data_IF_778482171501
#
_entry.id   IF_778482171501
#
_cell.length_a   1.000
_cell.length_b   1.000
_cell.length_c   1.000
_cell.angle_alpha   90.00
_cell.angle_beta   90.00
_cell.angle_gamma   90.00
#
_symmetry.space_group_name_H-M   'P 1'
#
loop_
_entity.id
_entity.type
_entity.pdbx_description
1 polymer ?
#
# COMPACT_ATOMS: atom_id res chain seq x y z
N UNK A 1 16.41 5.15 -12.86
CA UNK A 1 16.00 4.73 -11.87
C UNK A 1 14.52 5.40 -11.42
N UNK A 2 13.51 5.05 -10.85
CA UNK A 2 12.45 5.26 -10.18
C UNK A 2 12.64 6.60 -9.38
N UNK A 3 11.65 7.58 -9.16
CA UNK A 3 11.64 8.26 -8.08
C UNK A 3 10.69 7.63 -7.02
N UNK A 4 10.76 7.75 -5.69
CA UNK A 4 9.79 7.24 -4.93
C UNK A 4 9.78 8.31 -3.35
N UNK A 5 8.45 8.53 -3.67
CA UNK A 5 8.52 10.11 -2.87
C UNK A 5 6.61 9.66 -1.84
N UNK A 6 6.89 9.98 -0.94
CA UNK A 6 5.96 10.32 -0.14
C UNK A 6 4.34 11.29 -0.26
N UNK A 7 3.61 11.31 -0.79
CA UNK A 7 2.22 12.39 -1.11
C UNK A 7 1.79 12.64 -0.32
N UNK A 8 1.49 14.22 -0.07
CA UNK A 8 0.86 14.95 0.78
C UNK A 8 -0.45 15.25 0.62
N UNK A 9 -0.98 15.75 1.18
CA UNK A 9 -2.01 16.49 1.37
C UNK A 9 -2.28 17.17 0.15
N UNK A 10 -2.95 17.36 -0.86
CA UNK A 10 -3.54 17.70 -1.96
C UNK A 10 -2.73 16.84 -3.25
N UNK A 11 -2.03 16.32 -3.06
CA UNK A 11 -1.47 15.00 -4.03
C UNK A 11 -2.20 13.57 -4.27
N UNK A 12 -2.86 12.98 -3.59
CA UNK A 12 -3.35 11.47 -3.60
C UNK A 12 -3.97 11.20 -4.80
N UNK A 13 -4.65 12.67 -5.74
CA UNK A 13 -4.67 12.09 -6.88
C UNK A 13 -3.44 11.56 -7.51
N UNK A 14 -2.78 11.70 -7.30
CA UNK A 14 -1.41 11.03 -8.17
C UNK A 14 -1.59 10.00 -8.06
N UNK A 15 -2.14 9.22 -6.93
CA UNK A 15 -1.88 7.65 -7.09
C UNK A 15 -3.03 6.76 -6.99
N UNK A 16 -4.16 7.53 -8.16
CA UNK A 16 -5.10 7.44 -7.97
C UNK A 16 -5.23 5.92 -9.29
N UNK A 17 -4.32 6.75 -10.26
CA UNK A 17 -4.86 5.74 -11.28
C UNK A 17 -4.33 3.80 -10.90
N UNK A 18 -3.14 4.36 -10.23
CA UNK A 18 -1.92 2.96 -9.67
C UNK A 18 -3.22 1.91 -8.91
N UNK A 19 -3.80 3.20 -7.61
CA UNK A 19 -4.27 2.33 -6.94
C UNK A 19 -5.91 2.13 -7.13
N UNK A 20 -6.50 2.09 -8.23
CA UNK A 20 -7.76 1.71 -8.87
C UNK A 20 -7.68 0.53 -9.74
N UNK A 21 -6.43 0.30 -10.00
CA UNK A 21 -6.12 -0.80 -10.71
C UNK A 21 -6.09 -2.38 -9.35
N UNK A 22 -5.78 -1.84 -8.29
CA UNK A 22 -6.02 -2.38 -7.35
C UNK A 22 -7.22 -2.55 -6.62
N UNK A 23 -8.06 -1.99 -6.12
CA UNK A 23 -9.35 -1.14 -5.92
C UNK A 23 -10.01 -0.93 -6.77
N UNK A 24 -11.00 -1.74 -8.20
CA UNK A 24 -11.56 -0.97 -8.93
C UNK A 24 -12.97 -0.94 -8.42
N UNK A 25 -13.49 -1.34 -7.31
CA UNK A 25 -14.63 -0.91 -6.74
C UNK A 25 -14.39 0.16 -6.33
N UNK A 26 -13.68 0.91 -6.05
CA UNK A 26 -14.02 2.38 -5.83
C UNK A 26 -14.54 3.18 -6.80
N UNK A 27 -14.47 3.08 -7.77
CA UNK A 27 -14.91 3.67 -9.14
C UNK A 27 -14.24 4.82 -9.87
N UNK A 28 -13.70 6.08 -9.50
CA UNK A 28 -13.54 6.90 -10.47
C UNK A 28 -12.32 7.64 -9.50
N UNK A 29 -11.17 8.05 -10.54
CA UNK A 29 -9.53 8.40 -9.79
C UNK A 29 -10.22 9.66 -8.71
N UNK A 30 -11.12 10.56 -8.71
CA UNK A 30 -11.88 11.38 -8.39
C UNK A 30 -12.24 10.79 -6.59
N UNK A 31 -12.89 10.00 -6.60
CA UNK A 31 -14.08 9.14 -5.81
C UNK A 31 -12.15 8.44 -4.98
N UNK A 32 -11.43 7.56 -5.50
CA UNK A 32 -10.32 7.50 -5.31
C UNK A 32 -9.55 8.81 -4.18
N UNK A 33 -9.10 9.64 -5.12
CA UNK A 33 -8.48 10.52 -4.41
C UNK A 33 -9.17 10.73 -3.08
N UNK A 34 -10.49 10.87 -3.25
CA UNK A 34 -11.16 11.35 -2.25
C UNK A 34 -11.23 10.22 -1.00
N UNK A 35 -11.52 8.64 -1.25
CA UNK A 35 -11.29 8.11 0.24
C UNK A 35 -9.86 7.84 0.47
N UNK A 36 -9.03 8.42 -0.08
CA UNK A 36 -7.29 8.03 0.35
C UNK A 36 -7.54 9.85 1.78
N UNK A 37 -7.87 11.01 1.19
CA UNK A 37 -8.11 11.60 1.97
C UNK A 37 -8.70 11.43 3.08
N UNK A 38 -9.88 11.31 2.95
CA UNK A 38 -11.11 10.90 3.94
C UNK A 38 -10.06 10.02 5.36
N UNK A 39 -9.08 8.95 5.43
CA UNK A 39 -8.29 8.33 5.24
C UNK A 39 -6.91 8.66 6.30
N UNK A 40 -6.48 9.98 6.09
CA UNK A 40 -5.50 10.65 6.34
C UNK A 40 -5.49 10.76 7.93
N UNK A 41 -6.68 11.62 8.35
CA UNK A 41 -6.81 11.75 9.69
C UNK A 41 -6.69 10.65 10.67
N UNK A 42 -6.98 9.75 10.61
CA UNK A 42 -6.82 8.43 10.99
C UNK A 42 -5.35 7.48 10.73
N UNK A 43 -4.29 7.98 10.25
CA UNK A 43 -2.76 7.69 9.75
C UNK A 43 -2.45 7.02 8.47
N UNK A 44 -3.79 7.26 7.44
CA UNK A 44 -3.44 6.90 6.32
C UNK A 44 -2.15 7.64 5.65
N UNK A 45 -1.03 7.04 5.08
CA UNK A 45 -0.29 7.76 3.97
C UNK A 45 0.13 7.50 2.90
N UNK A 46 0.27 7.96 1.54
CA UNK A 46 1.04 6.97 0.60
C UNK A 46 2.06 7.61 -0.13
N UNK A 47 2.93 6.62 -0.34
CA UNK A 47 3.96 6.71 -1.05
C UNK A 47 3.80 6.50 -2.56
N UNK A 48 4.59 6.98 -3.60
CA UNK A 48 4.55 7.17 -5.09
C UNK A 48 5.63 6.50 -5.32
N UNK A 49 5.91 5.65 -6.54
CA UNK A 49 7.18 5.55 -7.20
C UNK A 49 6.50 5.76 -8.93
N UNK A 50 7.36 6.60 -9.11
CA UNK A 50 7.23 7.58 -10.84
C UNK A 50 8.17 7.15 -11.82
N UNK A 51 7.78 6.63 -12.68
CA UNK A 51 8.73 7.25 -14.24
C UNK A 51 9.13 8.76 -14.52
N UNK A 52 10.42 8.33 -14.91
CA UNK A 52 10.67 10.08 -15.34
C UNK A 52 9.91 10.58 -15.96
N UNK A 53 9.44 11.39 -15.84
CA UNK A 53 8.62 12.66 -17.20
C UNK A 53 7.24 12.55 -16.55
N UNK A 54 6.59 11.45 -15.77
CA UNK A 54 5.69 10.73 -15.13
C UNK A 54 5.34 11.98 -14.50
N UNK A 55 3.45 12.41 -14.60
CA UNK A 55 3.12 13.21 -13.20
C UNK A 55 2.23 12.05 -12.55
N UNK A 56 1.39 10.88 -12.82
CA UNK A 56 1.23 9.91 -12.20
C UNK A 56 1.89 9.17 -11.94
N UNK A 57 1.63 8.31 -10.67
CA UNK A 57 2.53 7.14 -9.75
C UNK A 57 2.19 6.01 -10.65
N UNK A 58 3.51 5.57 -11.13
CA UNK A 58 3.28 3.81 -11.73
C UNK A 58 3.10 3.01 -10.93
N UNK A 59 3.83 3.16 -9.93
CA UNK A 59 3.20 2.23 -8.68
C UNK A 59 3.06 3.36 -7.23
N UNK A 60 2.53 2.34 -6.28
CA UNK A 60 2.03 3.08 -4.95
C UNK A 60 1.98 2.08 -4.13
N UNK A 61 1.71 2.71 -2.59
CA UNK A 61 2.20 1.68 -1.86
C UNK A 61 1.18 2.75 -0.62
N UNK A 62 -0.01 2.28 0.28
CA UNK A 62 -1.23 2.68 1.14
C UNK A 62 -0.46 2.03 2.44
N UNK A 63 -0.11 2.71 3.66
CA UNK A 63 0.34 2.24 4.73
C UNK A 63 -0.07 3.30 6.15
N UNK A 64 0.26 2.50 7.16
CA UNK A 64 0.15 3.16 8.75
C UNK A 64 1.08 2.61 9.29
N UNK A 65 1.22 3.72 10.53
CA UNK A 65 1.99 3.40 11.51
C UNK A 65 1.27 3.11 12.95
N UNK A 66 1.41 2.22 13.79
CA UNK A 66 0.37 2.10 14.80
C UNK A 66 1.31 0.97 15.61
N UNK A 67 0.58 0.58 16.91
CA UNK A 67 1.13 0.08 17.96
C UNK A 67 0.12 -1.20 18.14
N UNK A 68 0.23 -2.16 18.72
CA UNK A 68 -0.64 -3.53 19.27
C UNK A 68 0.60 -4.28 19.90
N UNK A 69 -0.24 -5.01 20.76
CA UNK A 69 0.46 -5.99 22.05
C UNK A 69 1.62 -6.71 20.98
N UNK A 70 1.13 -7.62 20.01
CA UNK A 70 1.70 -8.54 19.70
C UNK A 70 3.29 -8.28 18.87
N UNK A 71 3.19 -7.41 18.36
CA UNK A 71 4.22 -6.67 17.33
C UNK A 71 4.96 -5.57 17.92
N UNK A 72 4.26 -4.31 18.91
CA UNK A 72 4.59 -3.50 19.59
C UNK A 72 4.53 -2.47 18.29
N UNK A 73 5.38 -1.21 18.01
CA UNK A 73 5.40 -0.04 17.11
C UNK A 73 5.34 -1.27 15.96
N UNK A 74 4.73 -0.70 14.93
CA UNK A 74 4.56 -1.37 13.13
C UNK A 74 4.15 -0.52 12.38
N UNK A 75 4.89 -1.05 10.99
CA UNK A 75 4.33 -0.32 9.72
C UNK A 75 3.27 -1.44 9.45
N UNK A 76 2.08 -0.91 9.11
CA UNK A 76 1.53 -2.04 7.81
C UNK A 76 1.13 -1.26 6.42
N UNK A 77 1.23 -2.32 5.75
CA UNK A 77 0.42 -1.43 4.27
C UNK A 77 -0.41 -2.31 3.62
N UNK A 78 -1.42 -1.45 3.94
CA UNK A 78 -3.02 -1.47 3.42
C UNK A 78 -2.81 -1.94 1.87
N UNK A 79 -1.93 -1.17 0.81
CA UNK A 79 -1.76 -1.65 -0.58
C UNK A 79 -0.52 -1.23 -1.23
N UNK A 80 -0.22 -2.42 -1.71
CA UNK A 80 0.92 -1.99 -2.86
C UNK A 80 0.50 -2.66 -4.16
N UNK A 81 0.78 -1.62 -5.09
CA UNK A 81 0.42 -1.91 -6.52
C UNK A 81 1.44 -1.69 -7.44
N UNK A 82 1.50 -2.13 -8.65
CA UNK A 82 2.23 -1.78 -9.76
C UNK A 82 1.17 -1.66 -10.95
N UNK A 83 1.37 -0.82 -11.60
CA UNK A 83 0.34 -0.62 -12.87
C UNK A 83 0.67 -1.42 -14.33
N UNK A 84 -0.27 -1.93 -14.52
CA UNK A 84 -0.20 -2.81 -15.49
C UNK A 84 0.60 -2.51 -16.70
N UNK A 85 1.44 -3.54 -17.07
CA UNK A 85 2.79 -2.63 -18.49
C UNK A 85 3.53 -2.11 -18.09
N UNK A 86 3.87 -1.91 -16.33
CA UNK A 86 4.72 -0.99 -15.94
C UNK A 86 6.05 -2.28 -14.73
N UNK A 87 5.33 -3.30 -14.52
CA UNK A 87 5.96 -4.43 -13.81
C UNK A 87 7.51 -4.53 -14.32
N UNK A 88 8.60 -4.99 -13.24
CA UNK A 88 9.68 -5.26 -14.00
C UNK A 88 10.78 -3.89 -14.19
N UNK A 89 10.37 -3.12 -13.85
CA UNK A 89 11.12 -1.67 -14.21
C UNK A 89 11.79 -1.40 -12.11
N UNK A 90 11.06 -1.89 -11.61
CA UNK A 90 12.15 -1.68 -10.33
C UNK A 90 11.05 -0.86 -9.02
N UNK A 91 9.54 -0.81 -9.51
CA UNK A 91 8.54 0.23 -8.95
C UNK A 91 8.32 -0.46 -7.30
N UNK A 92 8.44 -1.83 -7.53
CA UNK A 92 7.72 -2.59 -6.33
C UNK A 92 8.82 -2.81 -5.37
N UNK A 93 10.16 -2.77 -6.03
CA UNK A 93 11.36 -3.36 -5.20
C UNK A 93 11.75 -1.84 -4.15
N UNK A 94 11.56 -0.59 -5.21
CA UNK A 94 11.90 0.88 -4.52
C UNK A 94 10.88 1.29 -3.49
N UNK A 95 9.91 0.91 -3.79
CA UNK A 95 8.17 1.04 -2.36
C UNK A 95 8.54 0.22 -1.53
N UNK A 96 9.26 -0.76 -1.65
CA UNK A 96 9.33 -1.74 -0.39
C UNK A 96 10.82 -0.92 0.44
N UNK A 97 12.18 -0.96 -0.21
CA UNK A 97 12.94 -0.35 0.51
C UNK A 97 12.59 0.93 0.89
N UNK A 98 11.73 1.87 0.17
CA UNK A 98 10.94 3.26 1.17
C UNK A 98 10.72 2.59 2.38
N UNK A 99 9.56 1.97 2.04
CA UNK A 99 8.27 1.72 3.55
C UNK A 99 9.57 1.16 4.69
N UNK A 100 10.49 0.02 4.47
CA UNK A 100 11.12 -0.51 5.10
C UNK A 100 12.25 0.78 5.70
N UNK A 101 12.55 1.97 5.41
CA UNK A 101 13.45 3.35 5.34
C UNK A 101 12.57 3.70 6.48
N UNK A 102 11.44 3.98 6.10
CA UNK A 102 10.13 4.71 7.16
C UNK A 102 10.06 4.04 8.18
N UNK A 103 9.57 2.82 7.98
CA UNK A 103 9.22 1.77 9.57
C UNK A 103 10.27 2.21 10.57
N UNK A 104 12.19 1.99 10.45
CA UNK A 104 13.23 2.73 10.56
C UNK A 104 13.14 4.04 11.44
N UNK A 105 12.34 4.96 10.39
CA UNK A 105 12.43 6.34 10.91
C UNK A 105 11.15 6.55 11.85
N UNK A 106 10.14 6.01 11.79
CA UNK A 106 9.06 6.02 12.77
C UNK A 106 9.66 5.11 13.75
N UNK A 107 10.55 4.56 14.30
CA UNK A 107 11.00 3.54 15.40
C UNK A 107 10.19 2.38 15.11
N UNK A 108 9.80 1.91 14.28
CA UNK A 108 9.17 0.39 14.09
C UNK A 108 9.61 -0.83 14.71
N UNK A 109 9.21 -1.97 14.72
CA UNK A 109 9.75 -3.09 15.20
C UNK A 109 9.78 -4.00 14.12
N UNK A 110 8.32 -3.73 13.47
CA UNK A 110 8.37 -5.10 12.52
C UNK A 110 7.59 -3.74 11.44
N UNK A 111 7.35 -4.33 9.94
CA UNK A 111 6.90 -4.04 9.04
C UNK A 111 5.86 -5.45 8.72
N UNK A 112 4.66 -5.45 8.33
CA UNK A 112 3.48 -6.12 8.21
C UNK A 112 2.64 -6.16 6.68
N UNK A 113 2.58 -6.89 5.59
CA UNK A 113 1.00 -6.64 4.56
C UNK A 113 0.58 -7.81 5.40
N UNK A 114 -0.80 -7.61 4.46
CA UNK A 114 -1.43 -8.68 4.11
C UNK A 114 -1.55 -9.17 2.31
N UNK A 115 -1.45 -10.10 1.95
CA UNK A 115 -1.35 -10.64 0.44
C UNK A 115 -3.14 -11.94 0.46
N UNK A 116 -3.43 -11.67 -0.87
CA UNK A 116 -4.69 -12.84 -1.51
C UNK A 116 -3.43 -13.92 -1.78
N UNK A 117 -3.92 -15.54 -1.54
CA UNK A 117 -3.17 -16.60 -1.83
C UNK A 117 -3.89 -16.97 -3.76
N UNK A 118 -4.41 -16.25 -4.43
CA UNK A 118 -4.48 -16.76 -5.38
C UNK A 118 -3.53 -16.82 -6.51
N UNK A 119 -3.48 -17.72 -7.66
CA UNK A 119 -1.89 -17.81 -8.68
C UNK A 119 -1.52 -16.06 -8.89
N UNK A 120 -2.19 -15.30 -9.09
CA UNK A 120 -2.72 -14.00 -9.40
C UNK A 120 -1.40 -12.81 -8.76
N UNK A 121 -1.15 -13.48 -7.23
CA UNK A 121 -0.49 -13.23 -6.24
C UNK A 121 0.74 -13.42 -6.49
N UNK A 122 1.43 -14.53 -7.35
CA UNK A 122 3.29 -14.85 -7.11
C UNK A 122 3.67 -14.33 -7.71
N UNK A 123 3.33 -13.11 -8.30
CA UNK A 123 4.90 -12.22 -8.48
C UNK A 123 4.87 -11.09 -7.26
N UNK A 124 3.92 -10.78 -6.79
CA UNK A 124 4.09 -9.85 -4.86
C UNK A 124 4.30 -11.25 -4.02
N UNK A 125 4.53 -12.35 -4.10
CA UNK A 125 4.53 -13.20 -3.15
C UNK A 125 6.48 -13.31 -3.31
N UNK A 126 6.92 -13.30 -4.86
CA UNK A 126 7.86 -13.11 -5.33
C UNK A 126 8.87 -12.39 -4.68
N UNK A 127 8.36 -10.88 -4.72
CA UNK A 127 8.94 -9.34 -4.38
C UNK A 127 8.82 -9.37 -2.51
N UNK A 128 7.77 -10.03 -1.89
CA UNK A 128 7.84 -10.12 -0.33
C UNK A 128 8.98 -10.95 0.20
N UNK A 129 9.23 -12.62 -0.87
CA UNK A 129 10.20 -13.36 -0.19
C UNK A 129 11.61 -12.70 -0.39
N UNK A 130 11.80 -11.93 -1.73
CA UNK A 130 12.83 -11.17 -1.91
C UNK A 130 13.36 -10.16 -0.75
N UNK A 131 12.54 -9.88 -0.23
CA UNK A 131 12.17 -8.74 1.20
C UNK A 131 12.74 -9.23 2.03
N UNK A 132 13.00 -10.44 2.23
CA UNK A 132 13.04 -11.49 3.45
C UNK A 132 11.77 -11.43 4.31
N UNK A 133 10.58 -11.08 3.76
CA UNK A 133 8.98 -11.14 4.15
C UNK A 133 8.74 -12.24 4.69
N UNK A 134 8.11 -13.56 5.58
CA UNK A 134 7.66 -14.37 5.97
C UNK A 134 6.15 -14.61 6.46
N UNK A 135 4.79 -15.58 6.01
CA UNK A 135 4.23 -15.84 5.92
C UNK A 135 4.02 -16.16 7.98
N UNK A 136 3.34 -15.22 8.80
CA UNK A 136 3.55 -15.63 9.88
C UNK A 136 1.89 -16.30 10.59
N UNK A 137 0.73 -15.64 9.60
CA UNK A 137 -0.77 -15.99 10.11
C UNK A 137 -1.21 -16.34 8.85
N UNK A 138 -2.59 -16.89 9.44
CA UNK A 138 -3.91 -16.47 8.49
C UNK A 138 -4.41 -15.69 8.68
N UNK A 139 -5.49 -15.01 7.92
CA UNK A 139 -6.53 -13.89 7.72
C UNK A 139 -7.34 -13.99 8.01
N UNK A 140 -8.15 -14.07 8.99
CA UNK A 140 -9.51 -14.62 8.64
C UNK A 140 -10.27 -13.17 9.01
N UNK A 141 -11.44 -13.57 7.96
CA UNK A 141 -12.43 -12.15 7.78
C UNK A 141 -13.74 -12.28 7.69
N UNK A 142 -14.88 -11.86 8.15
CA UNK A 142 -16.16 -11.49 8.41
C UNK A 142 -16.59 -10.16 7.80
N UNK A 143 -17.62 -10.60 6.79
CA UNK A 143 -19.07 -9.23 6.99
C UNK A 143 -19.57 -9.40 8.03
N UNK A 144 -19.71 -7.79 8.64
CA UNK A 144 -20.22 -7.74 9.75
C UNK A 144 -22.08 -6.96 9.50
N UNK A 145 -22.95 -7.74 9.77
CA UNK A 145 -24.22 -7.52 9.59
C UNK A 145 -24.49 -6.08 9.51
N UNK A 146 -25.55 -5.66 8.88
CA UNK A 146 -26.17 -4.01 9.40
C UNK A 146 -27.25 -4.26 10.65
N UNK A 147 -26.85 -3.36 11.06
CA UNK A 147 -27.81 -3.05 12.29
C UNK A 147 -29.35 -3.49 12.58
N UNK A 148 -30.01 -3.85 12.65
CA UNK A 148 -31.56 -4.05 12.83
C UNK A 148 -31.96 -3.17 13.93
N UNK A 149 -31.33 -2.66 14.55
CA UNK A 149 -31.66 -1.56 15.73
C UNK A 149 -31.45 -0.17 15.13
N UNK A 150 -31.16 0.14 13.81
CA UNK A 150 -31.16 1.26 13.43
C UNK A 150 -32.77 1.59 12.48
#
# INVERSE_FOLDING_TARGET
MPEVRELSTGESHLAAAALLELRPHIGTPAEMAERVDRQRPGGYRVVGSFEEGDHEAAAAAGFRVSENLPWGRFLYVDDLVTRAGLHGRGHGTGLMAWLQDEAGREGCDQLHLDSGVGPERADAHRLYFRQRMRITSYHFAAAVPPSSSR
#
